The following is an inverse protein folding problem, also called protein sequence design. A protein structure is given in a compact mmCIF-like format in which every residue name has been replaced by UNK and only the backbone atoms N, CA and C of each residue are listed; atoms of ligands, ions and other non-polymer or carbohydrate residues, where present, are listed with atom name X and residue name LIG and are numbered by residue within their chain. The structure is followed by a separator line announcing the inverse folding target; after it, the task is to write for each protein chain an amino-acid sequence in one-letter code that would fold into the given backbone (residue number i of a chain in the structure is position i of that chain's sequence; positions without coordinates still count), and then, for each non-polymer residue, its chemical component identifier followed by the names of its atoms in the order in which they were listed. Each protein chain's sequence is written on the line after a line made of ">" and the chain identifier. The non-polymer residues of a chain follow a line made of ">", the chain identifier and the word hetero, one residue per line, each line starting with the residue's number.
data_IF_804883283828
#
_entry.id   IF_804883283828
#
_cell.length_a   1.000
_cell.length_b   1.000
_cell.length_c   1.000
_cell.angle_alpha   90.00
_cell.angle_beta   90.00
_cell.angle_gamma   90.00
#
_symmetry.space_group_name_H-M   'P 1'
#
loop_
_entity.id
_entity.type
_entity.pdbx_description
1 polymer ?
#
# COMPACT_ATOMS: atom_id res chain seq x y z
N UNK A 1 43.80 7.18 8.06
CA UNK A 1 42.43 6.23 8.26
C UNK A 1 41.94 5.74 6.54
N UNK A 2 41.92 5.17 6.26
CA UNK A 2 41.59 4.56 4.75
C UNK A 2 39.90 4.42 4.78
N UNK A 3 39.84 5.10 3.40
CA UNK A 3 37.97 4.90 3.07
C UNK A 3 37.09 3.72 3.50
N UNK A 4 36.28 4.12 3.91
CA UNK A 4 35.32 3.03 4.27
C UNK A 4 35.12 1.97 3.08
N UNK A 5 34.74 0.81 2.88
CA UNK A 5 34.32 0.27 2.20
C UNK A 5 33.06 0.34 1.89
N UNK A 6 32.51 0.88 -0.15
CA UNK A 6 30.78 0.94 0.16
C UNK A 6 29.93 0.22 -0.07
N UNK A 7 29.12 0.12 0.55
CA UNK A 7 27.94 -0.80 0.76
C UNK A 7 27.52 -1.46 -0.91
N UNK A 8 27.19 -2.81 -0.90
CA UNK A 8 26.82 -3.51 -1.64
C UNK A 8 25.84 -3.06 -3.40
N UNK A 9 25.05 -2.20 -2.28
CA UNK A 9 24.11 -1.61 -3.39
C UNK A 9 24.25 -0.11 -3.57
N UNK A 10 24.05 0.61 -4.38
CA UNK A 10 24.49 1.86 -4.61
C UNK A 10 22.72 2.66 -4.46
N UNK A 11 22.81 3.41 -4.23
CA UNK A 11 21.58 4.40 -4.03
C UNK A 11 20.57 4.53 -5.01
N UNK A 12 21.54 4.42 -6.53
CA UNK A 12 20.74 4.44 -7.61
C UNK A 12 20.05 2.94 -7.82
N UNK A 13 20.43 1.81 -7.29
CA UNK A 13 19.77 0.84 -7.12
C UNK A 13 18.71 0.49 -6.16
N UNK A 14 18.57 1.11 -5.21
CA UNK A 14 17.32 1.56 -4.28
C UNK A 14 16.14 2.63 -5.05
N UNK A 15 16.41 3.39 -5.48
CA UNK A 15 15.65 4.12 -6.22
C UNK A 15 15.07 3.74 -7.10
N UNK A 16 15.69 3.35 -8.18
CA UNK A 16 15.44 2.22 -9.01
C UNK A 16 14.76 1.52 -8.93
N UNK A 17 14.83 1.01 -7.78
CA UNK A 17 13.94 -0.77 -7.43
C UNK A 17 12.28 0.27 -6.34
N UNK A 18 12.48 0.83 -5.97
CA UNK A 18 10.72 1.44 -5.71
C UNK A 18 10.09 2.17 -6.46
N UNK A 19 10.81 2.80 -7.75
CA UNK A 19 10.57 3.10 -8.88
C UNK A 19 9.21 2.25 -9.88
N UNK A 20 10.51 1.56 -10.18
CA UNK A 20 9.79 0.34 -10.74
C UNK A 20 8.17 -0.70 -10.19
N UNK A 21 9.03 -0.90 -9.33
CA UNK A 21 7.79 -1.50 -8.03
C UNK A 21 6.43 -0.92 -8.29
N UNK A 22 6.50 0.16 -7.73
CA UNK A 22 5.61 1.09 -7.59
C UNK A 22 4.54 1.35 -8.74
N UNK A 23 5.15 1.50 -9.84
CA UNK A 23 5.09 1.55 -11.58
C UNK A 23 4.39 0.51 -11.85
N UNK A 24 5.09 -0.72 -11.81
CA UNK A 24 4.06 -2.08 -11.94
C UNK A 24 2.83 -2.05 -11.20
N UNK A 25 2.97 -1.83 -10.34
CA UNK A 25 1.54 -2.56 -9.34
C UNK A 25 0.37 -1.22 -9.68
N UNK A 26 1.24 0.59 -9.83
CA UNK A 26 -0.18 1.03 -9.82
C UNK A 26 -0.60 0.77 -11.47
N UNK A 27 -0.22 0.31 -12.53
CA UNK A 27 -0.25 -0.41 -13.96
C UNK A 27 -2.08 -1.75 -13.56
N UNK A 28 -1.10 -2.16 -12.46
CA UNK A 28 -2.20 -3.39 -12.50
C UNK A 28 -3.61 -2.60 -11.34
N UNK A 29 -3.38 -1.56 -10.77
CA UNK A 29 -3.96 -1.13 -10.15
C UNK A 29 -5.20 -0.22 -10.40
N UNK A 30 -4.75 0.57 -11.64
CA UNK A 30 -5.78 1.32 -12.42
C UNK A 30 -7.18 0.58 -12.94
N UNK A 31 -7.23 -0.54 -12.81
CA UNK A 31 -8.11 -1.45 -13.56
C UNK A 31 -8.53 -2.83 -12.28
N UNK A 32 -9.53 -2.01 -11.15
CA UNK A 32 -10.02 -2.90 -10.29
C UNK A 32 -11.78 -2.93 -10.24
N UNK A 33 -12.28 -4.72 -9.85
CA UNK A 33 -13.56 -4.71 -9.99
C UNK A 33 -14.37 -3.80 -8.63
N UNK A 34 -13.91 -3.51 -7.86
CA UNK A 34 -14.12 -2.80 -6.47
C UNK A 34 -13.50 -1.65 -6.24
N UNK A 35 -13.44 -0.69 -6.03
CA UNK A 35 -12.42 0.18 -5.14
C UNK A 35 -13.31 0.55 -4.09
N UNK A 36 -12.74 0.51 -2.77
CA UNK A 36 -13.30 0.89 -1.67
C UNK A 36 -12.15 2.45 -1.13
N UNK A 37 -13.09 3.37 -0.59
CA UNK A 37 -12.64 4.63 0.07
C UNK A 37 -12.73 4.84 1.64
N UNK A 38 -11.34 4.50 2.06
CA UNK A 38 -11.06 4.69 3.62
C UNK A 38 -11.00 3.31 3.84
N UNK A 39 -9.20 3.35 4.38
CA UNK A 39 -9.08 1.92 5.32
C UNK A 39 -9.36 1.89 7.02
N UNK A 40 -10.58 2.25 7.28
CA UNK A 40 -11.54 2.01 8.50
C UNK A 40 -11.99 0.73 8.84
N UNK A 41 -11.95 0.52 10.11
CA UNK A 41 -12.77 -0.88 10.47
C UNK A 41 -13.74 -2.21 9.48
N UNK A 42 -14.75 -1.23 8.74
CA UNK A 42 -15.49 -1.11 7.74
C UNK A 42 -15.25 -1.78 6.45
N UNK A 43 -14.47 -0.85 6.31
CA UNK A 43 -13.42 -0.73 4.53
C UNK A 43 -12.43 -1.94 4.55
N UNK A 44 -11.96 -2.29 5.56
CA UNK A 44 -11.14 -3.70 5.90
C UNK A 44 -11.98 -4.99 5.55
N UNK A 45 -13.17 -4.94 6.67
CA UNK A 45 -13.89 -5.97 6.63
C UNK A 45 -14.62 -5.92 5.20
N UNK A 46 -14.99 -4.98 4.35
CA UNK A 46 -15.47 -4.99 3.13
C UNK A 46 -14.77 -5.58 1.96
N UNK A 47 -13.53 -5.01 1.95
CA UNK A 47 -11.88 -5.36 1.02
C UNK A 47 -11.82 -7.21 1.53
N UNK A 48 -11.38 -7.41 2.70
CA UNK A 48 -11.57 -9.07 2.71
C UNK A 48 -12.60 -9.66 1.97
N UNK A 49 -13.76 -9.74 2.31
CA UNK A 49 -15.17 -10.20 1.87
C UNK A 49 -14.88 -10.49 0.68
N UNK A 50 -14.56 -9.08 0.09
CA UNK A 50 -14.77 -9.48 -1.92
C UNK A 50 -13.81 -9.47 -2.30
N UNK A 51 -12.20 -9.58 -1.92
CA UNK A 51 -10.94 -10.03 -1.97
C UNK A 51 -11.38 -11.96 -2.20
N UNK A 52 -12.06 -11.91 -1.08
CA UNK A 52 -12.47 -13.49 -0.45
C UNK A 52 -13.17 -14.30 -1.95
N UNK A 53 -14.10 -12.96 -2.70
CA UNK A 53 -15.08 -13.77 -3.67
C UNK A 53 -14.42 -13.55 -4.98
N UNK A 54 -13.15 -13.35 -4.83
CA UNK A 54 -12.10 -13.31 -6.08
C UNK A 54 -12.27 -12.03 -6.87
N UNK A 55 -12.89 -10.86 -6.68
CA UNK A 55 -13.12 -9.90 -6.60
C UNK A 55 -11.90 -8.97 -6.77
N UNK A 56 -11.22 -8.32 -8.03
CA UNK A 56 -10.13 -7.09 -8.00
C UNK A 56 -10.41 -6.27 -6.83
N UNK A 57 -9.78 -5.86 -5.64
CA UNK A 57 -10.63 -5.03 -4.80
C UNK A 57 -9.22 -4.21 -4.76
N UNK A 58 -9.08 -2.55 -4.57
CA UNK A 58 -8.40 -1.48 -4.38
C UNK A 58 -9.14 -1.09 -2.90
N UNK A 59 -8.31 -0.98 -2.05
CA UNK A 59 -8.51 0.25 -0.90
C UNK A 59 -7.88 1.39 -1.28
N UNK A 60 -8.50 2.33 -1.12
CA UNK A 60 -7.92 3.83 -1.14
C UNK A 60 -7.84 4.82 0.39
N UNK A 61 -6.53 4.95 1.03
CA UNK A 61 -6.87 5.50 2.42
C UNK A 61 -6.06 7.01 2.07
N UNK A 62 -6.33 8.15 2.77
CA UNK A 62 -5.95 9.37 2.80
C UNK A 62 -5.11 9.24 3.86
N UNK A 63 -4.79 8.23 4.79
CA UNK A 63 -3.58 8.50 5.92
C UNK A 63 -2.71 7.19 5.51
N UNK A 64 -1.34 7.71 6.47
CA UNK A 64 0.02 6.58 5.69
C UNK A 64 -0.49 6.02 6.41
N UNK A 65 -1.13 5.61 7.85
CA UNK A 65 -1.60 4.61 8.55
C UNK A 65 -3.14 4.36 8.19
N UNK A 66 -3.18 2.32 8.05
CA UNK A 66 -4.78 1.89 7.46
C UNK A 66 -5.36 2.15 9.22
N UNK A 67 -6.60 2.09 9.37
CA UNK A 67 -7.11 1.40 10.58
C UNK A 67 -8.39 3.03 10.70
N UNK A 68 -7.96 3.67 10.08
CA UNK A 68 -9.23 5.18 10.77
C UNK A 68 -9.27 5.16 12.28
N UNK A 69 -10.38 5.11 12.54
CA UNK A 69 -10.53 5.98 14.43
C UNK A 69 -10.14 4.57 14.90
N UNK A 70 -9.55 3.19 15.11
CA UNK A 70 -9.61 2.42 15.51
C UNK A 70 -8.30 2.54 16.49
N UNK A 71 -7.26 3.41 16.54
CA UNK A 71 -6.17 3.49 17.04
C UNK A 71 -6.26 4.35 18.43
N UNK A 72 -7.58 5.25 18.34
CA UNK A 72 -8.65 6.34 19.31
C UNK A 72 -9.23 5.55 20.56
N UNK A 73 -9.67 4.02 19.79
CA UNK A 73 -10.92 3.29 20.46
C UNK A 73 -12.09 4.37 20.07
N UNK A 74 -12.22 5.47 19.41
CA UNK A 74 -13.37 6.02 18.83
C UNK A 74 -13.85 5.80 17.55
N UNK A 75 -15.24 5.59 17.57
CA UNK A 75 -15.94 5.28 16.21
C UNK A 75 -16.71 6.67 16.31
N UNK A 76 -16.09 7.26 15.01
CA UNK A 76 -17.02 8.18 13.97
C UNK A 76 -16.45 7.99 12.78
#
# INVERSE_FOLDING_TARGET
>A
MGKPKPAPLRERDITRQIARAHYKEFDQLIESDVIIVGAGPSGLICARDLASMGFRTLIVEQALALGGGFWSGGYL
#
